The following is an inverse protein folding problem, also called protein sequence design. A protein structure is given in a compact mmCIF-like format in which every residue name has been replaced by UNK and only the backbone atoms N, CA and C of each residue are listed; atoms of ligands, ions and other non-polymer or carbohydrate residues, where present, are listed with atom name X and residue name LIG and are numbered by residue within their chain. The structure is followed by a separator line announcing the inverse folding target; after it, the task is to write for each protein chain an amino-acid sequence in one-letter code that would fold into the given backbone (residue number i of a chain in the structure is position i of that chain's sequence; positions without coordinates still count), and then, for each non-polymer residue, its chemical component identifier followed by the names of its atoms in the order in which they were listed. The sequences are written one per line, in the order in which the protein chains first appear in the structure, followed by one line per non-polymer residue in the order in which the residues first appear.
data_IF_177166496538
#
_entry.id   IF_177166496538
#
_cell.length_a   1.000
_cell.length_b   1.000
_cell.length_c   1.000
_cell.angle_alpha   90.00
_cell.angle_beta   90.00
_cell.angle_gamma   90.00
#
_symmetry.space_group_name_H-M   'P 1'
#
loop_
_entity.id
_entity.type
_entity.pdbx_description
1 polymer ?
#
# COMPACT_ATOMS: atom_id res chain seq x y z
N UNK A 1 12.12 -6.31 -19.57
CA UNK A 1 13.36 -5.58 -19.36
C UNK A 1 12.75 -3.94 -18.86
N UNK A 2 12.93 -3.22 -17.51
CA UNK A 2 12.63 -1.97 -17.44
C UNK A 2 14.31 -1.42 -17.06
N UNK A 3 13.35 -0.26 -17.35
CA UNK A 3 14.60 1.07 -17.54
C UNK A 3 13.88 2.19 -16.10
N UNK A 4 14.56 2.09 -15.39
CA UNK A 4 13.93 2.77 -13.96
C UNK A 4 15.31 4.04 -13.82
N UNK A 5 14.96 5.52 -13.41
CA UNK A 5 15.18 6.88 -13.70
C UNK A 5 15.27 7.21 -12.22
N UNK A 6 16.57 7.52 -11.65
CA UNK A 6 16.53 8.47 -10.43
C UNK A 6 15.66 9.85 -10.46
N UNK A 7 14.81 9.91 -9.63
CA UNK A 7 14.06 11.22 -9.26
C UNK A 7 14.87 12.16 -8.48
N UNK A 8 15.60 13.40 -9.52
CA UNK A 8 16.23 14.20 -9.06
C UNK A 8 17.16 14.08 -10.47
N UNK A 9 18.53 15.49 -9.42
CA UNK A 9 19.59 16.31 -10.71
C UNK A 9 20.32 15.40 -11.16
N UNK A 10 20.31 14.54 -10.89
CA UNK A 10 21.18 12.85 -11.78
C UNK A 10 20.87 12.08 -11.92
N UNK A 11 20.89 11.83 -13.28
CA UNK A 11 20.12 10.65 -14.13
C UNK A 11 20.82 9.33 -13.85
N UNK A 12 20.86 8.61 -13.02
CA UNK A 12 21.03 6.80 -13.51
C UNK A 12 19.67 6.48 -13.71
N UNK A 13 20.10 5.68 -15.34
CA UNK A 13 19.50 4.92 -15.43
C UNK A 13 19.90 3.60 -15.41
N UNK A 14 19.12 2.91 -14.12
CA UNK A 14 19.39 1.27 -14.12
C UNK A 14 17.99 0.03 -14.97
N UNK A 15 19.26 -0.31 -14.83
CA UNK A 15 18.03 -1.94 -15.66
C UNK A 15 17.98 -2.89 -15.21
N UNK A 16 16.80 -3.18 -14.61
CA UNK A 16 16.16 -4.15 -13.80
C UNK A 16 15.07 -4.79 -14.29
N UNK A 17 15.25 -6.60 -14.07
CA UNK A 17 14.69 -7.78 -14.28
C UNK A 17 13.87 -8.13 -13.21
N UNK A 18 12.41 -8.21 -13.36
CA UNK A 18 11.64 -8.99 -12.29
C UNK A 18 10.81 -9.87 -13.12
N UNK A 19 9.89 -10.67 -12.13
CA UNK A 19 8.88 -11.78 -12.33
C UNK A 19 7.59 -10.52 -12.38
N UNK A 20 7.25 -9.61 -11.82
CA UNK A 20 6.04 -8.67 -11.54
C UNK A 20 6.57 -7.25 -11.54
N UNK A 21 6.23 -6.39 -11.78
CA UNK A 21 6.29 -4.95 -11.70
C UNK A 21 5.30 -4.39 -11.31
N UNK A 22 5.55 -3.74 -10.27
CA UNK A 22 4.43 -3.07 -9.65
C UNK A 22 4.95 -1.51 -9.90
N UNK A 23 3.90 -0.48 -10.45
CA UNK A 23 3.87 0.56 -10.78
C UNK A 23 3.41 1.58 -9.95
N UNK A 24 3.94 2.49 -8.49
CA UNK A 24 3.52 2.90 -7.56
C UNK A 24 3.25 2.61 -6.34
N UNK A 25 4.00 2.91 -5.39
CA UNK A 25 3.56 2.23 -3.71
C UNK A 25 2.08 2.66 -3.13
N UNK A 26 1.09 2.38 -3.77
CA UNK A 26 -0.21 3.22 -3.37
C UNK A 26 -0.51 2.10 -2.53
N UNK A 27 -1.67 2.26 -2.14
CA UNK A 27 -2.80 1.11 -0.98
C UNK A 27 -2.82 -0.36 -1.87
N UNK A 28 -2.84 -0.13 -3.07
CA UNK A 28 -3.35 -1.80 -3.50
C UNK A 28 -1.78 -1.93 -3.77
N UNK A 29 -0.99 -1.53 -4.54
CA UNK A 29 0.02 -2.17 -4.52
C UNK A 29 0.56 -2.31 -3.29
N UNK A 30 0.96 -2.03 -2.29
CA UNK A 30 1.33 -2.05 -0.85
C UNK A 30 0.77 -3.01 -0.41
N UNK A 31 -0.61 -3.84 -0.10
CA UNK A 31 -1.56 -4.72 -0.16
C UNK A 31 -1.56 -5.82 -0.79
N UNK A 32 -1.07 -5.95 -2.01
CA UNK A 32 -0.39 -7.20 -3.36
C UNK A 32 0.74 -7.71 -2.75
N UNK A 33 1.95 -6.66 -2.85
CA UNK A 33 2.85 -7.35 -2.38
C UNK A 33 3.17 -7.58 -1.14
N UNK A 34 2.52 -7.26 0.05
CA UNK A 34 2.63 -7.65 1.61
C UNK A 34 1.47 -9.20 1.36
N UNK A 35 0.67 -9.16 0.36
CA UNK A 35 0.01 -10.39 0.38
C UNK A 35 0.80 -11.70 -0.25
N UNK A 36 1.58 -10.77 -1.19
CA UNK A 36 3.07 -11.93 -1.74
C UNK A 36 3.74 -12.48 -1.17
N UNK A 37 4.22 -11.38 0.13
CA UNK A 37 5.18 -12.11 0.54
C UNK A 37 4.62 -13.01 1.74
N UNK A 38 3.30 -12.77 2.22
CA UNK A 38 3.05 -13.50 3.28
C UNK A 38 2.39 -15.45 2.75
N UNK A 39 2.45 -14.87 1.09
CA UNK A 39 1.73 -16.41 0.42
C UNK A 39 3.02 -17.06 -0.68
N UNK A 40 3.78 -16.52 -0.69
CA UNK A 40 4.99 -16.66 -1.96
C UNK A 40 6.16 -16.20 -1.40
N UNK A 41 6.52 -16.20 -0.01
CA UNK A 41 7.98 -15.69 -0.05
C UNK A 41 9.04 -15.50 -0.83
N UNK A 42 9.07 -16.24 -1.78
CA UNK A 42 10.21 -16.02 -2.85
C UNK A 42 9.84 -15.75 -4.13
N UNK A 43 8.90 -15.00 -4.41
CA UNK A 43 8.29 -14.64 -5.48
C UNK A 43 9.00 -13.29 -5.55
N UNK A 44 9.62 -12.85 -6.64
CA UNK A 44 10.10 -12.21 -6.97
C UNK A 44 9.61 -11.04 -7.88
N UNK A 45 9.31 -9.35 -6.80
CA UNK A 45 9.25 -8.36 -7.24
C UNK A 45 9.38 -7.48 -7.21
N UNK A 46 8.95 -6.47 -7.67
CA UNK A 46 9.61 -5.32 -7.57
C UNK A 46 8.58 -3.91 -8.00
N UNK A 47 8.51 -3.20 -6.67
CA UNK A 47 7.63 -1.64 -6.46
C UNK A 47 8.93 -0.66 -6.88
N UNK A 48 8.25 0.03 -7.84
CA UNK A 48 9.02 1.50 -7.71
C UNK A 48 7.95 2.70 -7.80
N UNK A 49 8.38 3.82 -6.54
CA UNK A 49 7.83 4.32 -5.97
C UNK A 49 8.78 6.02 -6.27
N UNK A 50 7.88 6.88 -6.73
CA UNK A 50 9.01 8.16 -7.02
C UNK A 50 8.72 8.48 -5.87
N UNK A 51 8.47 8.57 -4.60
CA UNK A 51 8.60 9.32 -3.60
C UNK A 51 9.35 8.19 -2.53
N UNK A 52 9.81 9.12 -1.46
CA UNK A 52 10.74 8.38 -0.51
C UNK A 52 9.83 7.18 0.70
N UNK A 53 8.62 7.25 0.48
CA UNK A 53 7.45 6.41 1.30
C UNK A 53 6.47 6.07 0.75
N UNK A 54 5.97 4.62 1.35
CA UNK A 54 5.06 4.02 0.78
C UNK A 54 3.45 4.83 1.00
N UNK A 55 2.60 4.22 0.42
CA UNK A 55 1.42 5.56 0.62
C UNK A 55 0.95 6.80 0.40
N UNK A 56 2.25 7.53 0.30
CA UNK A 56 1.62 9.03 0.14
C UNK A 56 1.10 9.48 1.23
N UNK A 57 0.12 10.63 1.17
CA UNK A 57 -0.22 11.41 2.45
C UNK A 57 -1.96 10.69 1.87
N UNK A 58 -2.38 9.72 2.66
CA UNK A 58 -3.60 9.02 2.70
C UNK A 58 -4.46 8.42 3.73
N UNK A 59 -5.68 8.59 4.41
CA UNK A 59 -5.67 7.62 4.83
C UNK A 59 -7.32 6.96 4.57
N UNK A 60 -6.88 5.70 4.77
CA UNK A 60 -7.87 4.83 3.66
C UNK A 60 -9.34 3.88 4.83
N UNK A 61 -10.48 4.24 4.97
CA UNK A 61 -11.34 3.83 5.57
C UNK A 61 -11.56 2.50 5.27
N UNK A 62 -12.66 1.37 5.91
CA UNK A 62 -13.60 0.70 5.38
C UNK A 62 -14.33 0.33 6.62
N UNK A 63 -15.49 -0.01 6.35
CA UNK A 63 -16.57 -0.72 7.47
C UNK A 63 -16.38 -2.47 7.97
N UNK A 64 -16.09 -2.62 9.14
CA UNK A 64 -15.58 -3.94 9.05
C UNK A 64 -16.71 -4.86 8.36
N UNK A 65 -17.66 -4.70 8.10
CA UNK A 65 -18.22 -5.12 6.91
C UNK A 65 -17.89 -5.58 5.51
N UNK A 66 -16.91 -4.97 5.07
CA UNK A 66 -16.73 -4.36 3.73
C UNK A 66 -15.77 -5.77 3.36
N UNK A 67 -15.31 -6.48 4.32
CA UNK A 67 -14.20 -7.45 4.05
C UNK A 67 -15.02 -8.80 4.70
N UNK A 68 -14.38 -9.67 4.29
CA UNK A 68 -14.54 -11.20 5.17
C UNK A 68 -13.50 -11.70 6.10
N UNK A 69 -13.75 -12.19 7.01
CA UNK A 69 -13.18 -12.79 8.11
C UNK A 69 -11.88 -13.47 8.19
N UNK A 70 -11.08 -14.08 6.59
CA UNK A 70 -10.16 -14.32 6.03
C UNK A 70 -9.33 -13.14 5.66
N UNK A 71 -10.03 -12.20 4.74
CA UNK A 71 -9.60 -10.69 4.55
C UNK A 71 -8.75 -10.08 5.99
N UNK A 72 -9.72 -10.09 6.52
CA UNK A 72 -9.72 -8.92 8.09
C UNK A 72 -8.76 -9.71 8.89
N UNK A 73 -8.23 -11.15 9.12
CA UNK A 73 -6.95 -11.35 9.99
C UNK A 73 -5.99 -11.16 9.10
N UNK A 74 -5.19 -10.87 7.91
CA UNK A 74 -4.47 -10.25 7.22
C UNK A 74 -4.06 -9.19 7.25
N UNK A 75 -5.42 -8.39 7.16
CA UNK A 75 -4.69 -6.78 7.06
C UNK A 75 -4.98 -6.16 8.02
N UNK A 76 -5.14 -7.44 9.38
CA UNK A 76 -5.74 -6.34 10.12
C UNK A 76 -4.08 -5.55 11.03
N UNK A 77 -3.38 -6.44 11.40
CA UNK A 77 -2.28 -5.85 11.74
C UNK A 77 -2.00 -4.14 10.65
N UNK A 78 -2.45 -3.77 9.56
CA UNK A 78 -2.23 -2.85 9.04
C UNK A 78 -3.01 -1.62 9.53
N UNK A 79 -4.12 -2.51 10.15
CA UNK A 79 -5.25 -0.98 10.84
C UNK A 79 -4.45 -0.58 11.48
N UNK A 80 -4.63 1.37 11.53
CA UNK A 80 -3.79 2.05 12.83
C UNK A 80 -5.19 2.53 13.64
N UNK A 81 -6.31 2.65 13.21
CA UNK A 81 -7.61 2.80 14.01
C UNK A 81 -8.97 1.81 13.79
N UNK A 82 -9.78 1.79 14.60
CA UNK A 82 -10.75 0.84 15.23
C UNK A 82 -11.87 1.85 15.75
N UNK A 83 -13.30 1.29 15.55
CA UNK A 83 -14.19 2.07 16.30
C UNK A 83 -15.28 0.91 15.52
N UNK A 84 -16.42 0.53 16.96
CA UNK A 84 -17.26 -0.17 16.70
C UNK A 84 -18.43 0.23 15.81
N UNK A 85 -18.97 1.41 16.21
CA UNK A 85 -19.51 2.21 15.45
C UNK A 85 -19.36 3.63 15.25
N UNK A 86 -19.93 4.62 14.58
CA UNK A 86 -20.07 5.83 14.49
C UNK A 86 -20.76 6.70 13.93
N UNK A 87 -21.25 8.17 14.19
CA UNK A 87 -22.11 8.76 14.44
C UNK A 87 -22.25 9.45 12.87
N UNK A 88 -22.88 9.22 12.32
CA UNK A 88 -23.64 10.51 11.25
C UNK A 88 -24.54 11.60 11.62
N UNK A 89 -23.88 13.08 11.45
CA UNK A 89 -25.04 14.19 11.91
C UNK A 89 -25.11 14.80 10.53
N UNK A 90 -26.45 15.53 10.03
CA UNK A 90 -26.76 16.04 9.75
C UNK A 90 -27.65 17.30 10.57
N UNK A 91 -27.98 18.77 9.75
CA UNK A 91 -28.26 19.37 10.73
C UNK A 91 -30.14 19.33 10.96
N UNK A 92 -30.65 18.33 10.67
CA UNK A 92 -31.86 17.80 11.06
C UNK A 92 -32.32 16.28 10.87
N UNK A 93 -31.25 15.56 10.94
CA UNK A 93 -30.89 14.04 10.70
C UNK A 93 -29.77 13.85 11.42
N UNK A 94 -29.77 12.70 12.41
CA UNK A 94 -28.71 11.86 12.81
C UNK A 94 -28.99 10.20 13.18
N UNK A 95 -27.85 9.80 12.91
CA UNK A 95 -27.73 8.22 13.15
C UNK A 95 -26.55 7.66 13.40
N UNK A 96 -26.56 6.08 13.67
CA UNK A 96 -25.73 5.47 14.35
C UNK A 96 -25.49 4.19 13.43
N UNK A 97 -23.96 4.21 12.51
CA UNK A 97 -23.86 3.00 11.98
C UNK A 97 -22.85 2.19 12.86
N UNK A 98 -23.63 0.95 13.07
CA UNK A 98 -22.96 -0.29 13.55
C UNK A 98 -22.34 -1.18 12.52
N UNK A 99 -21.14 -0.73 11.99
CA UNK A 99 -21.14 -1.91 11.07
C UNK A 99 -19.50 -2.34 11.06
N UNK A 100 -18.61 -1.25 12.44
CA UNK A 100 -17.28 -1.21 12.49
C UNK A 100 -16.44 -0.16 11.29
N UNK A 101 -15.57 0.60 12.14
CA UNK A 101 -14.94 1.14 11.33
C UNK A 101 -13.65 1.24 11.64
N UNK A 102 -13.10 1.19 10.04
CA UNK A 102 -11.74 0.92 10.41
C UNK A 102 -10.52 1.82 9.30
N UNK A 103 -9.78 2.13 9.93
CA UNK A 103 -8.80 3.24 8.77
C UNK A 103 -7.02 2.93 8.82
N UNK A 104 -6.66 2.64 7.71
CA UNK A 104 -5.32 2.18 7.91
C UNK A 104 -4.24 4.08 7.14
N UNK A 105 -3.83 4.32 8.12
CA UNK A 105 -2.84 5.56 8.01
C UNK A 105 -1.87 5.54 7.00
N UNK A 106 -1.09 6.09 5.72
CA UNK A 106 -0.52 5.71 5.03
C UNK A 106 1.00 6.02 5.76
N UNK A 107 1.23 6.52 6.66
CA UNK A 107 2.68 6.80 7.44
C UNK A 107 2.15 5.56 8.39
N UNK A 108 1.83 4.75 9.36
CA UNK A 108 1.76 3.55 9.99
C UNK A 108 1.97 2.36 8.85
N UNK A 109 1.28 2.63 7.86
CA UNK A 109 1.77 1.73 6.54
C UNK A 109 2.46 1.47 6.16
N UNK A 110 3.54 2.58 5.91
CA UNK A 110 4.67 2.66 5.52
C UNK A 110 5.66 1.67 6.48
N UNK A 111 5.35 2.55 7.85
CA UNK A 111 6.12 1.88 8.81
C UNK A 111 6.42 0.74 9.36
N UNK A 112 4.96 -0.15 9.12
CA UNK A 112 4.87 -1.31 9.50
C UNK A 112 5.35 -2.45 8.20
N UNK A 113 5.19 -1.93 6.85
CA UNK A 113 5.42 -2.80 5.58
C UNK A 113 6.74 -2.68 5.49
N UNK A 114 7.79 -1.39 5.35
CA UNK A 114 8.88 -1.37 4.78
C UNK A 114 9.93 -2.33 5.55
N UNK A 115 9.64 -2.99 6.73
CA UNK A 115 10.57 -4.00 7.21
C UNK A 115 10.13 -5.42 6.06
N UNK A 116 9.05 -5.46 5.68
CA UNK A 116 8.31 -6.82 4.90
C UNK A 116 8.66 -6.58 3.67
N UNK A 117 8.91 -5.36 3.18
CA UNK A 117 8.44 -5.90 1.57
C UNK A 117 9.59 -4.23 0.96
N UNK A 118 10.05 -3.60 2.26
CA UNK A 118 10.76 -2.96 1.78
C UNK A 118 12.01 -3.15 0.69
N UNK A 119 13.13 -4.21 0.50
CA UNK A 119 13.69 -4.67 -0.01
C UNK A 119 13.47 -4.71 -1.60
N UNK A 120 12.15 -5.08 -1.87
CA UNK A 120 11.33 -5.11 -3.15
C UNK A 120 10.77 -3.85 -3.31
N UNK A 121 11.35 -2.60 -3.17
CA UNK A 121 10.85 -0.96 -3.16
C UNK A 121 11.89 -0.39 -3.97
N UNK A 122 12.03 0.23 -5.26
CA UNK A 122 12.96 1.37 -5.34
C UNK A 122 12.25 2.97 -5.55
N UNK A 123 12.38 3.20 -3.85
CA UNK A 123 12.43 4.53 -4.02
C UNK A 123 12.96 5.72 -4.52
N UNK A 124 11.96 6.62 -4.69
CA UNK A 124 12.95 8.11 -5.36
C UNK A 124 12.79 7.99 -6.84
N UNK A 125 12.46 6.34 -7.54
CA UNK A 125 12.39 6.27 -9.01
C UNK A 125 11.10 6.19 -9.48
N UNK A 126 11.35 6.66 -10.95
CA UNK A 126 10.18 6.48 -11.80
C UNK A 126 10.68 5.73 -12.67
N UNK A 127 9.54 5.10 -13.63
CA UNK A 127 9.58 4.45 -14.75
C UNK A 127 9.96 4.58 -16.03
N UNK A 128 10.88 4.92 -16.97
CA UNK A 128 11.15 5.11 -17.92
C UNK A 128 10.19 4.70 -19.34
N UNK A 129 10.64 3.49 -19.04
CA UNK A 129 10.38 2.60 -20.28
C UNK A 129 10.40 0.98 -20.04
N UNK A 130 9.45 0.68 -20.75
CA UNK A 130 8.81 -1.19 -20.46
C UNK A 130 9.71 -1.76 -22.33
N UNK A 131 10.35 -3.09 -22.04
CA UNK A 131 10.95 -3.41 -22.90
C UNK A 131 10.02 -5.22 -22.62
N UNK A 132 9.83 -5.97 -23.75
CA UNK A 132 9.68 -6.96 -23.40
C UNK A 132 11.56 -7.83 -23.89
#
# INVERSE_FOLDING_TARGET
MMWVEKYGAFTSVKKVKTNLLIAGGGLASCLLAYRIKLLLPDFDFLIVERNHQLGGNHNWSFHTTDINNSQFEWLSPLISYRWNDHDVVFPNHSRTIKRGYNTIASVDMHEKLTPIIGSHVLFNRSIKSLTN
#
